data_IF_214009538728
#
_entry.id   IF_214009538728
#
_cell.length_a   1.000
_cell.length_b   1.000
_cell.length_c   1.000
_cell.angle_alpha   90.00
_cell.angle_beta   90.00
_cell.angle_gamma   90.00
#
_symmetry.space_group_name_H-M   'P 1'
#
loop_
_entity.id
_entity.type
_entity.pdbx_description
1 polymer ?
#
# COMPACT_ATOMS: atom_id res chain seq x y z
N UNK A 1 1.48 -20.87 0.63
CA UNK A 1 1.30 -21.00 2.10
C UNK A 1 1.10 -19.74 2.06
N UNK A 2 -0.24 -19.08 1.94
CA UNK A 2 0.66 -17.16 2.42
C UNK A 2 -0.03 -17.08 3.88
N UNK A 3 0.77 -15.92 4.28
CA UNK A 3 0.57 -15.77 5.77
C UNK A 3 -0.84 -14.78 5.64
N UNK A 4 -1.95 -15.81 5.71
CA UNK A 4 -3.21 -14.72 6.56
C UNK A 4 -2.87 -14.84 7.75
N UNK A 5 -2.89 -13.03 8.15
CA UNK A 5 -2.81 -12.68 9.98
C UNK A 5 -3.52 -11.47 9.86
N UNK A 6 -4.95 -11.68 10.40
CA UNK A 6 -6.02 -10.72 11.40
C UNK A 6 -4.80 -10.68 12.99
N UNK A 7 -3.90 -11.11 13.02
CA UNK A 7 -3.55 -10.41 14.17
C UNK A 7 -2.27 -11.48 13.94
N UNK A 8 -1.06 -10.74 14.81
CA UNK A 8 0.23 -10.83 14.95
C UNK A 8 0.68 -12.03 16.11
N UNK A 9 1.72 -12.69 16.16
CA UNK A 9 1.80 -13.09 17.17
C UNK A 9 2.78 -12.80 17.44
N UNK A 10 2.66 -13.20 19.15
CA UNK A 10 3.96 -12.36 20.16
C UNK A 10 5.86 -12.19 19.48
N UNK A 11 5.73 -13.44 19.25
CA UNK A 11 6.80 -14.23 18.17
C UNK A 11 6.95 -12.88 16.70
N UNK A 12 6.29 -12.66 16.13
CA UNK A 12 6.16 -11.16 15.22
C UNK A 12 6.08 -10.23 15.21
N UNK A 13 5.66 -10.05 16.67
CA UNK A 13 5.43 -8.66 17.01
C UNK A 13 7.10 -7.66 17.43
N UNK A 14 7.51 -8.88 17.83
CA UNK A 14 9.31 -8.76 18.50
C UNK A 14 9.97 -8.38 17.68
N UNK A 15 9.85 -9.62 16.42
CA UNK A 15 10.34 -9.34 14.82
C UNK A 15 10.40 -7.67 14.55
N UNK A 16 9.16 -7.62 14.44
CA UNK A 16 8.84 -5.86 13.39
C UNK A 16 9.29 -5.06 14.35
N UNK A 17 8.94 -4.96 15.61
CA UNK A 17 9.96 -4.23 16.65
C UNK A 17 11.51 -4.24 16.02
N UNK A 18 11.83 -5.53 16.23
CA UNK A 18 13.40 -5.35 15.86
C UNK A 18 13.58 -4.98 14.17
N UNK A 19 12.41 -5.26 13.44
CA UNK A 19 13.22 -4.47 11.75
C UNK A 19 12.85 -3.31 12.18
N UNK A 20 11.98 -2.53 12.86
CA UNK A 20 11.94 -1.05 12.99
C UNK A 20 12.88 -0.36 13.33
N UNK A 21 13.36 -0.82 14.54
CA UNK A 21 14.64 -0.18 14.91
C UNK A 21 15.79 -0.78 14.23
N UNK A 22 15.63 -1.52 13.54
CA UNK A 22 17.25 -1.61 12.70
C UNK A 22 16.77 -0.45 11.42
N UNK A 23 15.39 -0.19 10.93
CA UNK A 23 15.39 0.11 10.15
C UNK A 23 15.93 2.14 10.54
N UNK A 24 15.36 2.27 11.51
CA UNK A 24 15.86 3.63 12.04
C UNK A 24 17.16 3.94 11.90
N UNK A 25 18.13 3.55 12.07
CA UNK A 25 18.99 3.41 12.09
C UNK A 25 19.75 3.71 10.62
N UNK A 26 19.25 3.22 9.83
CA UNK A 26 19.41 3.35 8.39
C UNK A 26 18.52 4.84 8.30
N UNK A 27 17.73 5.22 8.67
CA UNK A 27 16.71 6.21 8.18
C UNK A 27 17.64 7.94 8.98
N UNK A 28 18.18 7.73 10.70
CA UNK A 28 19.30 8.44 10.70
C UNK A 28 20.20 8.89 10.45
N UNK A 29 21.06 7.93 9.58
CA UNK A 29 22.05 7.95 8.83
C UNK A 29 21.69 8.64 7.60
N UNK A 30 21.05 8.65 6.80
CA UNK A 30 20.43 9.33 5.77
C UNK A 30 20.56 10.96 5.49
N UNK A 31 20.60 11.46 4.92
CA UNK A 31 20.93 13.56 4.80
C UNK A 31 19.63 13.17 3.40
N UNK A 32 18.31 13.68 4.01
CA UNK A 32 17.14 14.21 2.96
C UNK A 32 17.72 15.28 2.09
N UNK A 33 18.29 16.49 2.48
CA UNK A 33 19.05 17.43 1.49
C UNK A 33 19.77 16.96 0.05
N UNK A 34 20.45 15.44 0.61
CA UNK A 34 21.54 15.60 -0.66
C UNK A 34 21.76 13.85 0.05
N UNK A 35 20.59 13.13 -0.84
CA UNK A 35 20.44 11.75 -0.25
C UNK A 35 21.51 11.06 -1.06
N UNK A 36 22.17 10.99 -2.30
CA UNK A 36 23.44 10.47 -2.61
C UNK A 36 24.49 10.85 -2.13
N UNK A 37 24.31 11.61 -1.13
CA UNK A 37 25.34 11.92 -0.52
C UNK A 37 25.92 11.06 0.93
N UNK A 38 24.75 10.37 1.42
CA UNK A 38 24.74 9.69 2.61
C UNK A 38 25.87 8.74 2.44
N UNK A 39 26.08 8.25 3.77
CA UNK A 39 27.29 7.46 4.08
C UNK A 39 26.83 5.96 3.41
N UNK A 40 25.44 5.84 3.29
CA UNK A 40 25.19 4.37 2.96
C UNK A 40 24.62 4.32 1.85
N UNK A 41 24.61 6.03 0.82
CA UNK A 41 23.73 5.90 -0.39
C UNK A 41 24.21 4.97 -1.65
N UNK A 42 25.60 4.96 -1.78
CA UNK A 42 26.09 3.92 -2.87
C UNK A 42 25.74 2.58 -2.68
N UNK A 43 25.88 1.82 -1.19
CA UNK A 43 25.42 0.78 -0.98
C UNK A 43 23.84 0.70 -1.22
N UNK A 44 23.30 1.25 -0.84
CA UNK A 44 21.71 1.12 -0.81
C UNK A 44 20.98 1.46 -2.38
N UNK A 45 21.25 2.11 -2.65
CA UNK A 45 21.09 2.61 -4.57
C UNK A 45 21.35 1.74 -5.27
N UNK A 46 22.20 0.76 -4.69
CA UNK A 46 23.19 -0.18 -5.77
C UNK A 46 21.95 -2.21 -5.64
N UNK A 47 21.20 -1.60 -4.85
CA UNK A 47 20.00 -2.43 -4.57
C UNK A 47 18.46 -2.33 -4.72
N UNK A 48 17.73 -3.48 -4.32
CA UNK A 48 16.66 -3.11 -4.47
C UNK A 48 16.24 -3.25 -2.95
N UNK A 49 14.85 -2.38 -2.51
CA UNK A 49 14.43 -2.35 -1.28
C UNK A 49 14.73 -3.85 -0.85
N UNK A 50 14.00 -4.50 -1.68
CA UNK A 50 13.24 -6.05 -1.21
C UNK A 50 15.01 -6.69 -0.94
N UNK A 51 15.97 -6.71 -1.78
CA UNK A 51 17.15 -7.15 -1.64
C UNK A 51 18.11 -6.29 0.04
N UNK A 52 17.56 -5.42 0.00
CA UNK A 52 18.37 -4.83 1.26
C UNK A 52 17.14 -5.27 2.27
N UNK A 53 16.03 -5.38 2.48
CA UNK A 53 14.88 -6.13 3.43
C UNK A 53 15.76 -7.51 3.51
N UNK A 54 15.22 -8.17 2.85
CA UNK A 54 16.17 -9.55 3.10
C UNK A 54 17.29 -9.95 3.36
N UNK A 55 18.31 -9.32 3.18
CA UNK A 55 19.70 -9.34 3.70
C UNK A 55 19.86 -8.52 4.82
N UNK A 56 19.30 -7.43 5.32
CA UNK A 56 19.68 -6.93 6.67
C UNK A 56 18.72 -7.54 7.34
N UNK A 57 17.58 -7.69 7.14
CA UNK A 57 16.46 -8.07 8.45
C UNK A 57 15.49 -9.60 7.84
N UNK A 58 16.20 -10.91 8.07
CA UNK A 58 15.85 -12.12 7.85
C UNK A 58 14.63 -13.12 8.31
N UNK A 59 13.99 -12.02 9.47
CA UNK A 59 12.34 -12.23 9.74
C UNK A 59 11.49 -12.17 8.19
N UNK A 60 10.86 -12.97 8.42
CA UNK A 60 9.61 -13.21 7.34
C UNK A 60 8.89 -12.03 7.36
N UNK A 61 8.59 -11.60 8.61
CA UNK A 61 7.55 -10.62 8.72
C UNK A 61 8.17 -9.14 8.55
N UNK A 62 9.55 -8.40 8.19
CA UNK A 62 9.83 -7.72 7.61
C UNK A 62 9.61 -7.49 6.36
N UNK A 63 9.51 -8.67 5.37
CA UNK A 63 9.57 -9.04 4.16
C UNK A 63 8.08 -8.78 3.73
N UNK A 64 6.97 -9.44 4.45
CA UNK A 64 5.52 -8.75 4.63
C UNK A 64 5.54 -7.36 4.72
N UNK A 65 5.79 -6.88 5.67
CA UNK A 65 5.62 -5.69 6.12
C UNK A 65 6.45 -4.39 5.15
N UNK A 66 7.19 -4.79 4.56
CA UNK A 66 7.89 -4.25 3.35
C UNK A 66 7.37 -3.99 2.32
N UNK A 67 6.28 -5.38 1.74
CA UNK A 67 5.57 -5.46 0.86
C UNK A 67 4.55 -4.55 0.90
N UNK A 68 3.80 -4.74 2.16
CA UNK A 68 2.11 -4.02 2.46
C UNK A 68 2.76 -2.34 2.49
N UNK A 69 3.76 -1.59 3.10
CA UNK A 69 4.21 -0.50 2.87
C UNK A 69 4.46 -0.37 1.78
N UNK A 70 5.17 -0.64 0.74
CA UNK A 70 5.71 -0.39 -0.44
C UNK A 70 4.61 -0.42 -1.38
N UNK A 71 3.81 -0.96 -1.05
CA UNK A 71 2.29 -0.78 -1.98
C UNK A 71 1.37 -0.24 -1.63
N UNK A 72 1.55 0.27 -0.18
CA UNK A 72 0.28 0.86 0.27
C UNK A 72 0.86 2.42 -0.27
N UNK A 73 2.07 3.06 -0.39
CA UNK A 73 2.19 4.12 0.01
C UNK A 73 2.79 4.62 -1.93
N UNK A 74 3.38 3.53 -2.21
CA UNK A 74 4.15 3.51 -3.88
C UNK A 74 2.89 2.97 -4.92
N UNK A 75 2.82 2.24 -4.54
CA UNK A 75 1.77 1.45 -5.64
C UNK A 75 2.46 0.64 -6.22
N UNK A 76 3.97 0.39 -5.67
CA UNK A 76 4.77 -0.92 -6.86
C UNK A 76 5.27 -1.72 -5.76
N UNK A 77 5.66 -2.56 -6.57
CA UNK A 77 6.39 -3.60 -5.45
C UNK A 77 7.64 -3.51 -4.91
N UNK A 78 8.78 -3.78 -3.57
CA UNK A 78 9.83 -3.70 -3.45
C UNK A 78 10.90 -3.90 -3.81
N UNK A 79 10.73 -4.70 -5.14
CA UNK A 79 11.48 -5.10 -6.28
C UNK A 79 11.93 -4.02 -7.30
N UNK A 80 11.28 -2.83 -7.32
CA UNK A 80 10.92 -1.78 -8.07
C UNK A 80 11.62 -0.71 -7.92
N UNK A 81 11.62 -0.97 -6.29
CA UNK A 81 12.29 0.57 -5.68
C UNK A 81 13.44 -0.04 -5.11
N UNK A 82 14.26 1.18 -5.24
CA UNK A 82 15.81 1.54 -4.58
C UNK A 82 15.79 1.26 -3.09
N UNK A 83 16.83 0.60 -2.27
CA UNK A 83 16.48 0.87 -1.11
C UNK A 83 17.24 1.59 -0.37
N UNK A 84 18.09 2.81 -1.06
CA UNK A 84 18.28 4.27 -0.77
C UNK A 84 17.08 5.16 -0.87
N UNK A 85 16.04 5.05 -1.85
CA UNK A 85 14.77 5.72 -2.25
C UNK A 85 14.05 5.41 -0.62
N UNK A 86 13.56 3.97 -0.42
CA UNK A 86 12.82 3.68 0.54
C UNK A 86 13.14 4.30 1.82
N UNK A 87 14.56 4.19 2.11
CA UNK A 87 14.71 4.72 3.30
C UNK A 87 15.03 6.60 3.38
N UNK A 88 15.21 7.44 2.20
CA UNK A 88 14.64 8.72 2.29
C UNK A 88 13.29 8.63 2.27
N UNK A 89 12.18 7.88 1.78
CA UNK A 89 11.01 8.05 1.58
C UNK A 89 10.17 8.23 3.16
N UNK A 90 11.03 7.15 3.77
CA UNK A 90 10.70 6.66 5.08
C UNK A 90 10.74 7.80 6.06
N UNK A 91 12.19 8.24 5.76
CA UNK A 91 12.89 9.86 6.78
C UNK A 91 11.79 10.95 6.23
N UNK A 92 11.56 11.58 5.21
CA UNK A 92 10.82 12.21 4.91
C UNK A 92 9.31 12.35 4.97
N UNK A 93 8.68 11.49 5.33
CA UNK A 93 7.44 10.58 6.08
C UNK A 93 7.61 11.08 7.65
N UNK A 94 9.16 11.48 8.20
CA UNK A 94 8.91 11.46 9.74
C UNK A 94 9.20 10.28 10.29
N UNK A 95 9.56 8.93 9.67
CA UNK A 95 10.00 7.55 10.14
C UNK A 95 8.58 6.52 10.13
N UNK A 96 9.22 5.56 10.01
CA UNK A 96 7.99 4.33 9.98
C UNK A 96 6.91 4.22 10.50
N UNK A 97 7.16 4.47 11.63
CA UNK A 97 5.59 4.83 12.43
C UNK A 97 4.36 5.76 12.02
N UNK A 98 4.96 6.48 11.45
CA UNK A 98 4.06 8.30 11.33
C UNK A 98 3.84 7.51 10.05
N UNK A 99 4.18 7.00 8.72
CA UNK A 99 4.09 6.22 7.62
C UNK A 99 3.06 5.32 7.65
N UNK A 100 3.56 4.40 8.83
CA UNK A 100 2.53 3.44 8.80
C UNK A 100 0.89 3.70 9.40
N UNK A 101 0.90 4.60 9.92
CA UNK A 101 -0.30 5.43 10.47
C UNK A 101 -1.49 5.32 9.80
N UNK A 102 -2.38 4.94 9.79
CA UNK A 102 -4.10 4.88 9.09
C UNK A 102 -4.85 5.84 10.10
N UNK A 103 -4.43 6.34 11.24
CA UNK A 103 -4.74 7.36 11.94
C UNK A 103 -5.53 9.16 11.56
N UNK A 104 -5.83 10.17 12.33
CA UNK A 104 -6.01 11.10 11.72
C UNK A 104 -5.01 12.04 11.81
N UNK A 105 -4.58 12.24 11.02
CA UNK A 105 -3.03 12.85 10.37
C UNK A 105 -1.41 11.92 9.91
N UNK A 106 -1.60 10.45 9.94
CA UNK A 106 -0.98 9.58 9.72
C UNK A 106 -0.89 9.44 7.96
N UNK A 107 -0.28 9.23 7.47
CA UNK A 107 0.20 9.14 5.80
C UNK A 107 -0.69 8.41 5.08
N UNK A 108 -1.07 7.39 5.66
CA UNK A 108 -2.47 6.64 5.17
C UNK A 108 -3.76 7.56 5.22
N UNK A 109 -3.77 8.25 5.59
CA UNK A 109 -4.75 9.15 6.17
C UNK A 109 -4.96 10.62 4.52
N UNK A 110 -4.10 10.68 4.58
CA UNK A 110 -3.82 11.87 3.02
C UNK A 110 -4.21 11.15 2.16
N UNK A 111 -5.47 11.57 1.24
CA UNK A 111 -5.43 11.46 0.21
C UNK A 111 -5.23 11.58 -1.60
N UNK A 112 -4.14 10.77 -1.91
CA UNK A 112 -2.84 11.22 -3.01
C UNK A 112 -3.40 12.09 -3.92
N UNK A 113 -2.51 13.27 -4.29
CA UNK A 113 -2.70 14.09 -4.79
C UNK A 113 -2.11 13.90 -6.13
N UNK A 114 -2.93 14.04 -7.35
CA UNK A 114 -2.64 13.68 -8.88
C UNK A 114 -1.35 15.06 -8.65
N UNK A 115 0.14 14.67 -9.24
CA UNK A 115 0.42 15.87 -9.59
C UNK A 115 0.29 15.97 -10.91
N UNK A 116 -0.06 17.17 -11.41
CA UNK A 116 -0.33 17.77 -12.50
C UNK A 116 0.65 17.51 -12.73
N UNK A 117 0.48 17.00 -14.74
CA UNK A 117 1.63 17.38 -15.79
C UNK A 117 1.81 19.10 -15.64
N UNK A 118 3.46 19.42 -15.05
CA UNK A 118 3.55 20.66 -14.96
C UNK A 118 4.43 21.05 -16.18
N UNK A 119 4.05 21.89 -17.41
CA UNK A 119 4.91 22.59 -18.04
C UNK A 119 6.11 23.36 -17.84
N UNK A 120 6.92 23.25 -17.17
CA UNK A 120 8.29 24.12 -16.93
C UNK A 120 8.34 25.21 -18.00
N UNK A 121 8.39 26.76 -17.67
CA UNK A 121 9.17 27.37 -18.64
C UNK A 121 10.05 28.36 -17.65
N UNK A 122 10.87 28.85 -18.27
CA UNK A 122 12.17 27.95 -18.92
C UNK A 122 12.29 26.08 -17.99
N UNK A 123 12.76 25.50 -19.30
CA UNK A 123 12.77 24.07 -19.43
C UNK A 123 13.31 23.86 -17.93
N UNK A 124 13.01 22.62 -16.92
CA UNK A 124 14.22 22.76 -15.98
C UNK A 124 15.37 21.82 -15.87
N UNK A 125 16.44 22.24 -15.73
CA UNK A 125 17.62 21.66 -15.53
C UNK A 125 17.67 20.33 -16.65
N UNK A 126 18.75 19.79 -16.84
CA UNK A 126 19.15 18.47 -17.18
C UNK A 126 18.79 16.98 -16.58
N UNK A 127 19.50 17.51 -14.77
CA UNK A 127 19.21 16.76 -13.86
C UNK A 127 18.17 16.36 -13.42
N UNK A 128 17.18 17.56 -13.26
CA UNK A 128 15.77 17.53 -12.90
C UNK A 128 14.45 17.04 -14.09
N UNK A 129 14.87 16.71 -15.27
CA UNK A 129 14.54 16.19 -16.03
C UNK A 129 14.74 14.60 -16.24
N UNK A 130 15.85 14.87 -16.39
CA UNK A 130 16.12 13.09 -15.77
C UNK A 130 15.22 12.68 -14.96
N UNK A 131 15.17 12.84 -14.02
CA UNK A 131 14.65 12.78 -12.42
C UNK A 131 12.88 12.65 -13.10
N UNK A 132 12.28 13.37 -13.58
CA UNK A 132 11.29 13.54 -13.73
C UNK A 132 10.54 12.74 -14.94
N UNK A 133 11.55 12.00 -15.49
CA UNK A 133 11.16 11.33 -16.81
C UNK A 133 11.35 9.66 -16.38
N UNK A 134 12.33 9.46 -15.16
CA UNK A 134 12.64 7.97 -14.44
C UNK A 134 11.72 7.99 -13.57
N UNK A 135 10.98 8.74 -13.25
CA UNK A 135 9.79 8.80 -11.44
C UNK A 135 8.48 7.78 -12.64
N UNK A 136 8.84 6.87 -12.12
CA UNK A 136 7.19 5.63 -12.38
C UNK A 136 6.31 5.91 -11.36
N UNK A 137 5.01 6.69 -11.98
CA UNK A 137 3.80 5.92 -11.11
C UNK A 137 3.61 4.52 -10.69
N UNK A 138 2.97 4.33 -9.40
CA UNK A 138 2.98 3.06 -9.47
C UNK A 138 1.65 2.51 -9.72
N UNK A 139 1.21 1.25 -9.65
CA UNK A 139 -0.73 1.04 -9.96
C UNK A 139 -1.15 0.52 -8.60
N UNK A 140 -2.14 1.81 -8.89
CA UNK A 140 -3.29 1.66 -7.39
C UNK A 140 -5.12 1.81 -7.73
N UNK A 141 -5.08 0.80 -8.00
CA UNK A 141 -7.10 0.83 -7.52
C UNK A 141 -7.52 0.08 -6.95
N UNK A 142 -9.14 -0.01 -6.20
CA UNK A 142 -9.83 -0.04 -5.41
C UNK A 142 -11.31 -0.83 -5.41
N UNK A 143 -11.21 -2.13 -4.93
CA UNK A 143 -12.96 -2.81 -4.94
C UNK A 143 -13.10 -2.39 -3.44
N UNK A 144 -14.41 -1.69 -3.41
CA UNK A 144 -14.98 -1.51 -2.34
C UNK A 144 -16.36 -2.63 -2.07
N UNK A 145 -16.14 -3.43 -0.90
CA UNK A 145 -17.01 -4.35 -0.55
C UNK A 145 -18.32 -4.15 0.56
N UNK A 146 -19.65 -3.14 -0.22
CA UNK A 146 -20.77 -2.96 0.86
C UNK A 146 -21.21 -3.86 1.51
N UNK A 147 -21.69 -3.86 2.63
CA UNK A 147 -22.27 -5.22 3.49
C UNK A 147 -23.45 -4.64 4.34
N UNK A 148 -24.53 -4.98 4.45
CA UNK A 148 -25.95 -4.71 5.13
C UNK A 148 -25.60 -4.07 6.46
N UNK A 149 -24.88 -5.08 6.97
CA UNK A 149 -23.93 -4.62 8.79
C UNK A 149 -22.23 -4.96 8.57
N UNK A 150 -21.28 -4.46 9.75
CA UNK A 150 -20.20 -4.11 9.56
C UNK A 150 -20.10 -6.00 10.37
N UNK A 151 -20.37 -7.20 9.95
CA UNK A 151 -20.32 -8.37 10.47
C UNK A 151 -18.93 -8.68 10.26
N UNK A 152 -17.68 -8.36 10.18
CA UNK A 152 -16.07 -8.27 11.03
C UNK A 152 -15.88 -7.77 11.83
N UNK A 153 -16.79 -6.88 12.59
CA UNK A 153 -16.49 -6.00 13.63
C UNK A 153 -17.41 -6.74 14.53
N UNK A 154 -18.38 -7.42 14.75
CA UNK A 154 -19.42 -8.30 15.49
C UNK A 154 -18.83 -9.66 15.57
N UNK A 155 -17.94 -9.96 14.59
CA UNK A 155 -16.36 -11.21 14.91
C UNK A 155 -15.38 -10.72 15.63
N UNK A 156 -14.87 -9.11 16.02
CA UNK A 156 -13.82 -8.64 16.93
C UNK A 156 -12.70 -8.69 15.73
N UNK A 157 -12.58 -9.12 14.75
CA UNK A 157 -11.64 -8.23 13.85
C UNK A 157 -11.74 -6.75 13.49
N UNK A 158 -10.61 -6.70 13.14
CA UNK A 158 -10.26 -4.98 12.29
C UNK A 158 -10.99 -4.82 11.04
N UNK A 159 -11.04 -5.82 10.25
CA UNK A 159 -11.25 -5.68 9.00
C UNK A 159 -10.17 -5.29 7.95
N UNK A 160 -8.91 -5.72 8.62
CA UNK A 160 -7.39 -5.25 8.02
C UNK A 160 -7.01 -6.89 7.56
N UNK A 161 -6.40 -6.62 6.69
CA UNK A 161 -5.58 -7.88 6.18
C UNK A 161 -4.59 -7.72 5.27
N UNK A 162 -3.41 -8.03 4.97
CA UNK A 162 -2.63 -7.82 4.19
C UNK A 162 -1.73 -8.73 3.69
N UNK A 163 -1.82 -9.00 2.38
CA UNK A 163 -0.78 -10.08 1.18
C UNK A 163 -0.32 -9.77 -0.05
N UNK A 164 1.18 -10.50 0.05
CA UNK A 164 2.07 -10.79 -1.03
C UNK A 164 1.22 -10.83 -2.32
N UNK A 165 0.83 -12.12 -2.10
CA UNK A 165 0.15 -12.52 -3.28
C UNK A 165 -1.59 -12.34 -3.44
N UNK A 166 -1.85 -12.99 -4.87
CA UNK A 166 -3.15 -12.54 -4.91
C UNK A 166 -3.68 -11.03 -5.55
N UNK A 167 -4.71 -10.69 -5.72
CA UNK A 167 -5.36 -9.31 -6.44
C UNK A 167 -5.51 -8.31 -5.19
N UNK A 168 -5.36 -8.83 -3.98
CA UNK A 168 -5.76 -7.61 -3.03
C UNK A 168 -4.46 -8.02 -2.25
N UNK A 169 -4.12 -7.04 -2.11
CA UNK A 169 -2.36 -6.45 -1.32
C UNK A 169 -2.89 -6.01 0.17
N UNK A 170 -4.33 -5.24 0.58
CA UNK A 170 -4.52 -5.04 1.60
C UNK A 170 -5.98 -4.72 2.03
N UNK A 171 -6.47 -4.83 2.82
CA UNK A 171 -7.59 -4.17 3.04
C UNK A 171 -7.49 -3.08 4.48
N UNK A 172 -8.71 -2.25 4.04
CA UNK A 172 -9.04 -1.19 5.22
C UNK A 172 -10.67 -1.66 5.49
N UNK A 173 -11.05 -1.19 6.75
CA UNK A 173 -12.19 -0.26 7.38
C UNK A 173 -12.40 0.70 6.92
N UNK A 174 -13.80 0.79 6.09
CA UNK A 174 -14.06 2.15 5.34
C UNK A 174 -15.80 2.46 5.98
N UNK A 175 -16.13 2.09 6.80
CA UNK A 175 -17.24 1.94 6.90
C UNK A 175 -17.92 3.41 7.27
N UNK A 176 -18.65 4.21 7.37
CA UNK A 176 -19.60 5.43 7.52
C UNK A 176 -20.30 5.31 8.49
N UNK A 177 -20.41 5.12 9.61
CA UNK A 177 -21.58 4.64 10.78
C UNK A 177 -22.66 5.67 10.47
N UNK A 178 -22.77 6.85 10.33
CA UNK A 178 -23.55 8.44 10.43
C UNK A 178 -24.20 8.00 8.77
N UNK A 179 -23.31 7.31 8.15
CA UNK A 179 -24.44 7.08 6.82
C UNK A 179 -25.02 5.67 6.24
N UNK A 180 -25.17 5.10 7.75
CA UNK A 180 -24.98 3.29 7.19
C UNK A 180 -24.42 2.87 6.28
N UNK A 181 -23.57 2.92 5.72
CA UNK A 181 -22.39 2.62 5.20
C UNK A 181 -21.04 1.53 5.62
N UNK A 182 -21.72 0.03 5.75
CA UNK A 182 -20.55 -0.25 5.92
C UNK A 182 -19.68 -0.68 5.04
N UNK A 183 -17.92 -0.94 4.94
CA UNK A 183 -17.79 -1.40 3.49
C UNK A 183 -16.40 -1.66 4.63
N UNK A 184 -15.90 -2.41 3.74
CA UNK A 184 -14.39 -2.40 3.46
C UNK A 184 -13.98 -2.16 1.93
N UNK A 185 -12.75 -2.02 2.08
CA UNK A 185 -11.80 -1.21 0.91
C UNK A 185 -10.83 -2.34 0.50
N UNK A 186 -11.23 -2.94 -0.44
CA UNK A 186 -9.70 -3.70 -1.02
C UNK A 186 -8.84 -3.18 -1.83
N UNK A 187 -7.39 -3.12 -1.56
CA UNK A 187 -6.24 -2.38 -3.14
C UNK A 187 -5.86 -3.55 -3.29
N UNK A 188 -5.63 -2.94 -4.79
CA UNK A 188 -4.83 -3.85 -5.38
C UNK A 188 -3.32 -2.81 -6.26
N UNK A 189 -2.45 -3.33 -5.47
CA UNK A 189 -1.08 -1.95 -6.23
C UNK A 189 0.01 -3.40 -6.55
N UNK A 190 0.79 -2.92 -7.36
CA UNK A 190 1.53 -3.37 -7.68
C UNK A 190 1.67 -4.00 -9.00
N UNK A 191 2.51 -5.51 -8.90
CA UNK A 191 2.20 -6.14 -9.91
C UNK A 191 1.01 -7.37 -10.19
N UNK A 192 0.68 -7.78 -8.61
CA UNK A 192 -0.85 -8.30 -8.76
C UNK A 192 -2.11 -7.32 -9.19
N UNK A 193 -1.34 -6.32 -8.79
CA UNK A 193 -2.95 -5.46 -9.32
C UNK A 193 -3.17 -5.07 -10.80
N UNK A 194 -1.49 -4.93 -11.34
CA UNK A 194 -1.77 -4.89 -12.66
C UNK A 194 -2.19 -6.60 -13.68
N UNK A 195 -1.85 -7.49 -13.06
CA UNK A 195 -2.74 -8.72 -13.51
C UNK A 195 -3.91 -8.72 -13.41
N UNK A 196 -4.35 -8.35 -12.38
CA UNK A 196 -5.86 -8.48 -11.90
C UNK A 196 -6.63 -7.23 -12.99
N UNK A 197 -6.21 -6.58 -13.06
CA UNK A 197 -6.66 -5.40 -14.05
C UNK A 197 -7.10 -5.78 -15.96
N UNK A 198 -6.15 -6.61 -16.18
CA UNK A 198 -6.38 -7.57 -17.57
C UNK A 198 -7.52 -8.44 -17.45
N UNK A 199 -7.85 -8.57 -16.34
CA UNK A 199 -9.36 -9.66 -16.52
C UNK A 199 -10.57 -8.85 -16.54
N UNK A 200 -11.25 -9.41 -17.53
CA UNK A 200 -12.41 -9.06 -17.34
C UNK A 200 -13.35 -8.81 -16.45
N UNK A 201 -14.43 -7.88 -16.32
CA UNK A 201 -14.96 -7.37 -14.74
C UNK A 201 -15.75 -8.70 -13.78
N UNK A 202 -16.09 -9.68 -14.49
CA UNK A 202 -16.54 -10.89 -13.97
C UNK A 202 -15.40 -11.22 -13.12
N UNK A 203 -14.10 -12.10 -14.22
CA UNK A 203 -13.13 -12.37 -13.63
C UNK A 203 -12.33 -11.55 -12.40
N UNK A 204 -12.26 -10.62 -12.58
CA UNK A 204 -11.75 -9.40 -11.39
C UNK A 204 -12.75 -9.61 -10.04
N UNK A 205 -14.37 -9.83 -10.17
CA UNK A 205 -14.99 -9.65 -9.22
C UNK A 205 -14.79 -11.25 -8.46
N UNK A 206 -14.57 -11.87 -8.77
CA UNK A 206 -14.61 -13.29 -8.50
C UNK A 206 -12.98 -13.44 -7.94
N UNK A 207 -11.69 -13.16 -8.01
CA UNK A 207 -10.84 -12.94 -7.97
C UNK A 207 -10.60 -12.44 -6.76
N UNK A 208 -11.24 -11.20 -6.23
CA UNK A 208 -11.24 -10.33 -5.25
C UNK A 208 -11.97 -10.97 -3.78
N UNK A 209 -13.41 -11.32 -4.31
CA UNK A 209 -14.33 -12.56 -3.60
C UNK A 209 -13.36 -13.92 -3.07
N UNK A 210 -12.94 -14.61 -4.01
CA UNK A 210 -12.23 -15.45 -3.94
C UNK A 210 -11.13 -15.11 -2.82
N UNK A 211 -9.79 -14.53 -2.95
CA UNK A 211 -9.10 -14.18 -1.99
C UNK A 211 -9.77 -13.80 -0.88
N UNK A 212 -11.13 -12.96 -0.73
CA UNK A 212 -11.46 -12.58 0.31
C UNK A 212 -11.94 -13.33 1.33
N UNK A 213 -12.92 -14.46 0.76
CA UNK A 213 -12.98 -15.48 1.55
C UNK A 213 -11.77 -16.32 2.18
N UNK A 214 -10.86 -16.30 1.33
CA UNK A 214 -9.96 -17.52 1.75
C UNK A 214 -9.30 -16.82 2.97
N UNK A 215 -8.96 -15.35 2.90
CA UNK A 215 -8.62 -14.68 4.28
C UNK A 215 -8.83 -14.86 5.09
N UNK A 216 -10.63 -14.15 4.95
CA UNK A 216 -11.53 -13.96 6.37
C UNK A 216 -12.01 -15.43 7.07
N UNK A 217 -12.15 -16.09 6.10
CA UNK A 217 -12.75 -17.61 6.19
C UNK A 217 -11.68 -18.28 7.02
N UNK A 218 -10.00 -17.82 7.37
CA UNK A 218 -9.27 -18.43 8.77
C UNK A 218 -9.88 -18.10 9.97
N UNK A 219 -10.64 -16.86 10.01
CA UNK A 219 -11.19 -16.38 11.23
C UNK A 219 -12.48 -16.73 12.15
N UNK A 220 -13.11 -16.57 10.99
CA UNK A 220 -14.99 -17.04 10.63
C UNK A 220 -15.47 -17.81 10.18
N UNK A 221 -16.41 -18.92 10.55
CA UNK A 221 -16.89 -19.63 9.58
C UNK A 221 -17.77 -19.62 8.52
N UNK A 222 -18.09 -18.29 8.08
CA UNK A 222 -19.16 -17.64 7.43
C UNK A 222 -18.85 -16.22 7.15
N UNK A 223 -18.81 -15.99 5.88
CA UNK A 223 -18.93 -14.39 5.79
C UNK A 223 -19.87 -14.15 4.89
N UNK A 224 -20.87 -12.83 4.88
CA UNK A 224 -21.91 -12.72 4.24
C UNK A 224 -21.56 -12.30 3.08
N UNK A 225 -22.34 -12.48 2.19
CA UNK A 225 -21.94 -11.75 0.37
C UNK A 225 -22.44 -10.20 0.49
N UNK A 226 -21.27 -9.25 -0.36
CA UNK A 226 -21.66 -7.79 0.26
C UNK A 226 -22.76 -7.79 -0.75
N UNK A 227 -23.55 -6.85 -0.20
CA UNK A 227 -24.90 -6.18 -0.94
C UNK A 227 -24.32 -4.96 -2.29
N UNK A 228 -23.32 -4.94 -2.46
CA UNK A 228 -22.54 -3.89 -3.31
C UNK A 228 -21.33 -4.28 -3.77
N UNK A 229 -20.50 -4.13 -4.63
CA UNK A 229 -19.59 -3.98 -5.29
C UNK A 229 -18.89 -3.15 -6.15
N UNK A 230 -18.31 -1.83 -5.84
CA UNK A 230 -17.73 -0.56 -6.40
C UNK A 230 -16.18 -1.19 -6.95
N UNK A 231 -15.97 -1.02 -8.09
CA UNK A 231 -14.65 -1.34 -8.31
C UNK A 231 -14.40 0.22 -9.06
N UNK A 232 -12.83 1.03 -8.33
CA UNK A 232 -12.61 2.46 -9.14
C UNK A 232 -10.96 2.25 -9.25
N UNK A 233 -10.63 2.29 -10.50
CA UNK A 233 -9.31 2.12 -11.02
C UNK A 233 -8.81 3.49 -11.85
N UNK A 234 -7.80 4.08 -11.02
CA UNK A 234 -7.20 5.74 -11.36
C UNK A 234 -6.62 5.92 -12.63
N UNK A 235 -6.07 4.96 -13.13
CA UNK A 235 -5.36 4.73 -14.16
C UNK A 235 -6.37 4.75 -15.77
N UNK A 236 -7.14 3.95 -15.40
CA UNK A 236 -8.32 4.47 -16.74
C UNK A 236 -9.46 5.71 -16.94
N UNK A 237 -9.23 6.56 -15.47
CA UNK A 237 -9.69 7.88 -15.55
C UNK A 237 -9.16 8.67 -15.95
N UNK A 238 -9.81 9.49 -16.95
CA UNK A 238 -9.36 10.49 -18.32
C UNK A 238 -8.78 11.79 -17.19
N UNK A 239 -7.52 12.26 -17.53
CA UNK A 239 -7.45 13.48 -16.42
C UNK A 239 -8.74 14.56 -16.71
N UNK A 240 -8.76 14.93 -15.69
CA UNK A 240 -9.82 16.20 -15.36
C UNK A 240 -11.57 16.19 -15.20
N UNK A 241 -11.55 15.04 -14.84
CA UNK A 241 -13.18 14.49 -14.25
C UNK A 241 -13.08 15.40 -13.01
N UNK A 242 -13.95 16.37 -12.77
CA UNK A 242 -14.38 16.95 -11.13
C UNK A 242 -15.65 16.47 -11.40
N UNK A 243 -15.57 15.43 -9.74
CA UNK A 243 -16.78 14.76 -9.40
C UNK A 243 -17.93 15.77 -9.13
N UNK A 244 -18.73 15.75 -10.15
CA UNK A 244 -19.93 16.40 -9.62
C UNK A 244 -20.88 15.05 -9.88
N UNK A 245 -20.93 14.95 -7.93
CA UNK A 245 -22.13 14.68 -6.76
C UNK A 245 -23.27 14.96 -7.62
N UNK A 246 -24.06 14.30 -8.21
CA UNK A 246 -25.68 14.77 -8.26
C UNK A 246 -26.38 13.45 -7.70
N UNK A 247 -27.13 13.93 -6.61
CA UNK A 247 -27.66 13.79 -5.68
C UNK A 247 -29.03 12.52 -6.96
N UNK A 248 -29.23 11.82 -6.35
CA UNK A 248 -30.52 10.72 -7.36
C UNK A 248 -31.32 10.04 -5.57
#
# INVERSE_FOLDING_TARGET
MGLTYCQLTSEQSSELLSFAQGMQRHIDRSDLENPHLGQDAVKLDSMTALEFVQREFPAKIATTFTYTLVRALLGVDPEEVSALYLVDFIKSGTGLVNLSSDTKHGAQYLRNRLIPQIEFTPPLPEPKRILTQSTKLGYYSKTVLVYSEPWWRHAGLSGVFSSIYGPISFTRDTCVPEMDQFSLTCFHTGETGRQWSKLDAQGRREAVLDQFHNAFGTAVESIPEPINVIEKEWTKDPPGRKETLTPS
#
